data_IF_252996851079
#
_entry.id   IF_252996851079
#
_cell.length_a   1.000
_cell.length_b   1.000
_cell.length_c   1.000
_cell.angle_alpha   90.00
_cell.angle_beta   90.00
_cell.angle_gamma   90.00
#
_symmetry.space_group_name_H-M   'P 1'
#
loop_
_entity.id
_entity.type
_entity.pdbx_description
1 polymer ?
#
# COMPACT_ATOMS: atom_id res chain seq x y z
N UNK A 1 -15.91 -44.71 -5.96
CA UNK A 1 -15.32 -44.19 -6.97
C UNK A 1 -15.26 -42.52 -7.01
N UNK A 2 -13.65 -42.29 -7.43
CA UNK A 2 -13.73 -40.43 -7.33
C UNK A 2 -13.96 -40.04 -9.10
N UNK A 3 -14.94 -39.57 -9.13
CA UNK A 3 -15.00 -39.01 -10.52
C UNK A 3 -14.39 -37.34 -10.32
N UNK A 4 -13.50 -37.37 -10.95
CA UNK A 4 -12.79 -36.49 -11.42
C UNK A 4 -12.97 -36.01 -12.20
N UNK A 5 -13.35 -34.50 -11.86
CA UNK A 5 -13.71 -33.39 -12.37
C UNK A 5 -12.37 -32.80 -12.69
N UNK A 6 -12.31 -32.63 -14.24
CA UNK A 6 -10.85 -31.92 -14.62
C UNK A 6 -11.59 -30.17 -14.87
N UNK A 7 -11.57 -29.24 -14.07
CA UNK A 7 -11.40 -27.65 -13.96
C UNK A 7 -10.66 -27.29 -15.20
N UNK A 8 -10.66 -27.49 -16.50
CA UNK A 8 -10.07 -26.40 -17.51
C UNK A 8 -10.66 -24.80 -17.38
N UNK A 9 -9.68 -24.14 -16.74
CA UNK A 9 -9.72 -22.79 -16.56
C UNK A 9 -9.57 -22.69 -18.14
N UNK A 10 -10.25 -22.29 -19.02
CA UNK A 10 -10.16 -21.61 -20.43
C UNK A 10 -9.81 -20.03 -19.99
N UNK A 11 -8.44 -20.22 -20.21
CA UNK A 11 -7.43 -18.63 -19.93
C UNK A 11 -7.08 -18.31 -21.37
N UNK A 12 -7.91 -18.37 -22.77
CA UNK A 12 -7.22 -18.57 -23.99
C UNK A 12 -8.73 -17.57 -24.44
N UNK A 13 -8.37 -16.61 -25.39
CA UNK A 13 -9.56 -15.81 -26.39
C UNK A 13 -9.98 -16.95 -27.68
N UNK A 14 -10.41 -17.66 -27.81
CA UNK A 14 -10.62 -18.22 -29.00
C UNK A 14 -11.19 -17.09 -30.15
N UNK A 15 -9.66 -17.18 -30.70
CA UNK A 15 -9.77 -16.25 -31.75
C UNK A 15 -9.96 -17.08 -33.09
N UNK A 16 -10.97 -17.11 -33.96
CA UNK A 16 -10.68 -17.84 -34.92
C UNK A 16 -11.76 -16.93 -36.26
N UNK A 17 -11.20 -16.74 -37.32
CA UNK A 17 -12.13 -15.90 -38.57
C UNK A 17 -13.04 -15.97 -38.95
N UNK A 18 -14.25 -15.79 -38.39
CA UNK A 18 -15.74 -16.71 -39.37
C UNK A 18 -16.45 -15.44 -38.72
N UNK A 19 -17.93 -14.90 -39.63
CA UNK A 19 -18.60 -13.56 -38.71
C UNK A 19 -19.80 -14.46 -38.10
N UNK A 20 -19.88 -14.13 -37.21
CA UNK A 20 -20.97 -14.57 -36.15
C UNK A 20 -20.93 -15.65 -35.30
N UNK A 21 -20.00 -15.26 -34.20
CA UNK A 21 -20.64 -16.32 -32.56
C UNK A 21 -20.36 -15.31 -31.70
N UNK A 22 -21.52 -15.10 -30.58
CA UNK A 22 -21.22 -14.11 -29.79
C UNK A 22 -21.52 -15.02 -28.35
N UNK A 23 -20.49 -14.67 -27.80
CA UNK A 23 -20.40 -15.46 -26.38
C UNK A 23 -21.09 -14.64 -25.15
N UNK A 24 -21.89 -15.37 -24.29
CA UNK A 24 -22.32 -14.65 -22.99
C UNK A 24 -22.24 -15.34 -22.10
N UNK A 25 -21.63 -15.16 -21.14
CA UNK A 25 -21.76 -15.44 -19.44
C UNK A 25 -22.49 -15.70 -18.92
N UNK A 26 -23.65 -16.76 -18.53
CA UNK A 26 -24.39 -16.71 -17.40
C UNK A 26 -23.80 -17.29 -16.40
N UNK A 27 -24.48 -16.71 -15.15
CA UNK A 27 -23.91 -17.15 -13.67
C UNK A 27 -25.22 -18.51 -13.85
N UNK A 28 -24.94 -19.82 -13.42
CA UNK A 28 -25.63 -21.29 -13.64
C UNK A 28 -25.46 -21.43 -11.91
N UNK A 29 -26.60 -21.03 -11.41
CA UNK A 29 -26.55 -21.89 -10.22
C UNK A 29 -26.30 -23.40 -9.95
N UNK A 30 -25.00 -23.98 -9.22
CA UNK A 30 -25.07 -25.63 -9.20
C UNK A 30 -25.02 -25.69 -7.85
N UNK A 31 -26.35 -25.94 -7.20
CA UNK A 31 -27.08 -26.48 -5.90
C UNK A 31 -26.77 -28.13 -5.81
N UNK A 32 -25.88 -28.24 -4.96
CA UNK A 32 -25.90 -30.02 -4.55
C UNK A 32 -26.22 -30.19 -3.46
N UNK A 33 -27.00 -31.13 -2.95
CA UNK A 33 -27.38 -31.56 -2.11
C UNK A 33 -26.65 -32.76 -1.64
N UNK A 34 -26.18 -32.07 0.02
CA UNK A 34 -24.92 -32.95 0.97
C UNK A 34 -25.61 -33.25 1.86
N UNK A 35 -26.12 -34.83 1.59
CA UNK A 35 -26.39 -35.42 2.87
C UNK A 35 -25.23 -36.30 3.87
N UNK A 36 -25.32 -36.05 5.09
CA UNK A 36 -24.53 -36.92 5.77
C UNK A 36 -25.59 -38.01 7.10
N UNK A 37 -25.20 -38.95 7.06
CA UNK A 37 -25.33 -39.95 8.14
C UNK A 37 -26.03 -39.12 9.45
N UNK A 38 -26.76 -38.73 10.18
CA UNK A 38 -26.92 -38.79 11.94
C UNK A 38 -26.87 -39.87 12.44
N UNK A 39 -26.01 -39.73 13.37
CA UNK A 39 -26.57 -40.83 14.72
C UNK A 39 -27.40 -41.36 15.26
N UNK A 40 -28.40 -41.15 14.76
CA UNK A 40 -29.92 -41.53 15.09
C UNK A 40 -30.71 -42.64 13.78
N UNK A 41 -30.62 -43.79 13.92
CA UNK A 41 -31.19 -44.98 12.76
C UNK A 41 -33.02 -43.97 12.34
N UNK A 42 -32.91 -43.77 11.10
CA UNK A 42 -34.28 -43.20 10.47
C UNK A 42 -33.75 -41.36 10.19
N UNK A 43 -33.18 -40.57 10.60
CA UNK A 43 -32.92 -39.59 10.02
C UNK A 43 -31.78 -38.86 9.20
N UNK A 44 -32.01 -38.21 8.25
CA UNK A 44 -31.07 -38.03 6.88
C UNK A 44 -30.95 -36.66 7.37
N UNK A 45 -29.51 -35.72 7.57
CA UNK A 45 -29.48 -33.93 7.35
C UNK A 45 -28.89 -33.82 6.37
N UNK A 46 -29.62 -32.84 5.35
CA UNK A 46 -29.26 -32.46 4.30
C UNK A 46 -29.44 -30.93 4.06
N UNK A 47 -27.83 -30.63 3.89
CA UNK A 47 -27.55 -29.03 3.73
C UNK A 47 -27.60 -28.67 2.46
N UNK A 48 -28.29 -27.60 2.07
CA UNK A 48 -28.41 -27.06 0.34
C UNK A 48 -27.19 -25.92 0.59
N UNK A 49 -26.14 -26.55 -0.57
CA UNK A 49 -24.86 -25.91 -0.46
C UNK A 49 -24.92 -25.45 -2.28
N UNK A 50 -25.18 -24.24 -2.07
CA UNK A 50 -25.66 -23.19 -4.06
C UNK A 50 -23.77 -22.64 -4.40
N UNK A 51 -23.39 -22.85 -5.16
CA UNK A 51 -22.13 -21.58 -5.93
C UNK A 51 -22.65 -21.39 -7.03
N UNK A 52 -21.87 -20.32 -7.02
CA UNK A 52 -22.11 -19.83 -8.93
C UNK A 52 -20.78 -20.19 -9.64
N UNK A 53 -21.25 -20.67 -10.70
CA UNK A 53 -20.08 -20.49 -11.33
C UNK A 53 -20.02 -20.24 -12.96
N UNK A 54 -19.33 -19.31 -12.57
CA UNK A 54 -19.69 -18.55 -14.54
C UNK A 54 -19.28 -19.58 -15.66
N UNK A 55 -20.20 -19.76 -16.24
CA UNK A 55 -20.34 -21.05 -17.46
C UNK A 55 -20.57 -20.27 -19.10
N UNK A 56 -19.50 -20.45 -19.98
CA UNK A 56 -19.66 -19.36 -21.38
C UNK A 56 -20.22 -20.39 -21.99
N UNK A 57 -21.86 -20.12 -22.83
CA UNK A 57 -22.27 -21.15 -23.53
C UNK A 57 -22.61 -20.57 -24.30
N UNK A 58 -22.29 -21.34 -26.04
CA UNK A 58 -22.41 -20.75 -27.09
C UNK A 58 -23.37 -21.46 -27.71
N UNK A 59 -24.50 -20.36 -27.95
CA UNK A 59 -25.79 -20.97 -28.76
C UNK A 59 -26.21 -20.12 -30.04
N UNK A 60 -26.76 -20.85 -31.07
CA UNK A 60 -27.00 -20.22 -32.61
C UNK A 60 -28.38 -19.75 -32.63
N UNK A 61 -28.92 -18.70 -32.62
CA UNK A 61 -29.55 -17.71 -32.84
C UNK A 61 -29.94 -16.87 -34.07
N UNK A 62 -31.45 -16.63 -34.61
CA UNK A 62 -31.42 -15.78 -36.03
C UNK A 62 -31.97 -14.68 -35.32
N UNK A 63 -31.41 -14.00 -35.42
CA UNK A 63 -31.82 -12.42 -35.00
C UNK A 63 -33.19 -11.95 -35.76
N UNK A 64 -34.39 -11.28 -35.53
CA UNK A 64 -35.00 -10.35 -36.30
C UNK A 64 -35.05 -9.22 -35.39
N UNK A 65 -35.26 -7.79 -36.70
CA UNK A 65 -35.06 -6.79 -36.50
C UNK A 65 -35.25 -5.64 -35.46
N UNK A 66 -34.05 -4.93 -35.29
CA UNK A 66 -33.24 -4.04 -34.11
C UNK A 66 -34.57 -3.72 -33.39
N UNK A 67 -34.91 -2.92 -32.16
CA UNK A 67 -35.58 -2.39 -31.49
C UNK A 67 -33.95 -1.22 -30.93
N UNK A 68 -34.96 0.23 -30.67
CA UNK A 68 -33.67 1.43 -30.60
C UNK A 68 -32.83 1.00 -29.68
N UNK A 69 -31.32 1.70 -29.51
CA UNK A 69 -30.49 1.53 -28.50
C UNK A 69 -30.56 1.88 -27.43
N UNK A 70 -30.89 0.48 -26.30
CA UNK A 70 -31.09 0.66 -24.79
C UNK A 70 -29.40 0.45 -24.30
N UNK A 71 -28.49 1.37 -23.68
CA UNK A 71 -27.25 1.17 -23.54
C UNK A 71 -27.62 0.35 -22.64
N UNK A 72 -25.89 -0.66 -22.85
CA UNK A 72 -25.68 -2.04 -22.09
C UNK A 72 -25.54 -1.03 -20.76
N UNK A 73 -26.53 -1.24 -19.78
CA UNK A 73 -26.03 -0.56 -18.25
C UNK A 73 -25.16 -1.71 -17.94
N UNK A 74 -24.31 -1.02 -17.37
CA UNK A 74 -23.35 -1.35 -16.32
C UNK A 74 -23.95 -2.34 -15.38
N UNK A 75 -23.11 -3.34 -15.24
CA UNK A 75 -23.57 -4.43 -14.24
C UNK A 75 -22.96 -3.47 -13.07
N UNK A 76 -23.89 -3.38 -12.03
CA UNK A 76 -23.75 -2.41 -10.68
C UNK A 76 -21.89 -2.72 -10.12
N UNK A 77 -20.82 -2.22 -10.65
CA UNK A 77 -19.81 -2.57 -9.48
C UNK A 77 -20.14 -2.69 -8.08
N UNK A 78 -19.56 -4.00 -7.27
CA UNK A 78 -19.91 -3.64 -5.83
C UNK A 78 -19.13 -2.85 -5.47
N UNK A 79 -19.42 -2.31 -4.69
CA UNK A 79 -19.19 -0.67 -3.89
C UNK A 79 -17.54 -0.98 -3.17
N UNK A 80 -17.04 0.10 -3.68
CA UNK A 80 -15.93 0.14 -3.24
C UNK A 80 -15.32 -0.11 -1.35
N UNK A 81 -14.76 -0.91 -1.34
CA UNK A 81 -14.15 -1.09 0.38
C UNK A 81 -12.87 -0.23 1.07
N UNK A 82 -13.03 0.91 2.05
CA UNK A 82 -12.21 1.21 2.17
C UNK A 82 -12.00 1.11 3.54
N UNK A 83 -10.11 0.34 3.09
CA UNK A 83 -9.51 0.55 4.57
C UNK A 83 -9.14 1.89 4.77
N UNK A 84 -9.06 2.15 6.30
CA UNK A 84 -8.47 3.22 6.90
C UNK A 84 -8.18 2.90 8.59
N UNK A 85 -7.27 3.53 9.06
CA UNK A 85 -6.91 3.51 10.23
C UNK A 85 -7.10 4.83 10.93
N UNK A 86 -7.63 4.65 12.48
CA UNK A 86 -8.63 5.54 13.00
C UNK A 86 -7.99 5.84 14.71
N UNK A 87 -6.39 5.56 14.21
CA UNK A 87 -5.87 6.21 15.19
C UNK A 87 -5.32 4.50 16.39
N UNK A 88 -6.46 3.81 17.06
CA UNK A 88 -7.10 2.66 18.00
C UNK A 88 -7.50 1.67 17.35
N UNK A 89 -7.95 1.72 16.05
CA UNK A 89 -8.51 0.69 15.82
C UNK A 89 -7.59 0.81 13.61
N UNK A 90 -7.72 -0.38 13.07
CA UNK A 90 -7.81 -0.29 11.88
C UNK A 90 -9.27 -1.03 11.28
N UNK A 91 -9.91 -0.22 10.33
CA UNK A 91 -11.31 -0.62 10.36
C UNK A 91 -11.93 -0.78 8.59
N UNK A 92 -12.46 -1.36 8.02
CA UNK A 92 -13.30 -1.22 6.74
C UNK A 92 -14.59 -0.74 6.50
N UNK A 93 -14.86 -0.68 5.85
CA UNK A 93 -16.18 0.59 5.45
C UNK A 93 -16.73 0.15 4.08
N UNK A 94 -17.60 -0.51 3.66
CA UNK A 94 -18.38 0.25 2.35
C UNK A 94 -18.72 1.24 2.11
N UNK A 95 -18.06 1.85 1.19
CA UNK A 95 -18.56 3.34 0.45
C UNK A 95 -20.02 3.42 -0.55
N UNK A 96 -20.62 2.04 -0.38
CA UNK A 96 -22.03 2.13 -1.07
C UNK A 96 -23.21 1.66 -0.52
N UNK A 97 -22.83 1.39 1.29
CA UNK A 97 -23.57 0.71 2.02
C UNK A 97 -24.65 1.30 2.14
N UNK A 98 -25.88 0.65 2.15
CA UNK A 98 -27.47 1.32 2.49
C UNK A 98 -27.21 1.24 4.26
N UNK A 99 -26.39 0.63 4.54
CA UNK A 99 -25.92 1.23 6.39
C UNK A 99 -24.23 1.36 6.41
N UNK A 100 -23.82 1.83 6.56
CA UNK A 100 -22.59 2.70 6.70
C UNK A 100 -22.04 2.22 8.37
N UNK A 101 -22.09 0.66 8.21
CA UNK A 101 -21.14 0.20 9.68
C UNK A 101 -19.68 -0.10 9.14
N UNK A 102 -19.08 0.21 9.94
CA UNK A 102 -17.34 -0.30 9.38
C UNK A 102 -17.35 -1.56 10.31
N UNK A 103 -16.56 -2.33 9.72
CA UNK A 103 -16.04 -3.60 10.04
C UNK A 103 -14.32 -3.03 11.01
N UNK A 104 -14.14 -3.72 12.23
CA UNK A 104 -13.17 -3.65 13.08
C UNK A 104 -12.01 -4.63 12.26
N UNK A 105 -10.78 -4.50 11.39
CA UNK A 105 -10.13 -5.37 11.29
C UNK A 105 -9.23 -6.00 12.43
N UNK A 106 -8.64 -4.68 12.85
CA UNK A 106 -7.44 -4.70 14.27
C UNK A 106 -7.72 -3.75 15.37
N UNK A 107 -7.99 -4.19 16.34
CA UNK A 107 -8.35 -3.10 17.60
C UNK A 107 -7.44 -2.85 18.55
N UNK A 108 -7.38 -1.96 19.51
CA UNK A 108 -6.22 -1.82 20.88
C UNK A 108 -4.75 -1.60 20.11
N UNK A 109 -5.13 -0.43 19.44
CA UNK A 109 -3.38 0.16 18.54
C UNK A 109 -3.81 1.25 19.62
N UNK A 110 -2.18 1.66 19.98
CA UNK A 110 -1.68 2.62 20.42
C UNK A 110 -2.07 3.87 19.59
N UNK A 111 -1.02 3.76 18.71
CA UNK A 111 -1.16 4.99 17.52
C UNK A 111 -1.41 5.02 16.32
N UNK A 112 -1.61 4.31 15.64
CA UNK A 112 -2.13 3.85 14.27
C UNK A 112 -1.99 5.04 13.51
N UNK A 113 -0.82 5.04 12.44
CA UNK A 113 -0.62 6.20 11.89
C UNK A 113 -1.40 5.87 10.18
N UNK A 114 -0.34 5.27 9.30
CA UNK A 114 -0.32 4.83 7.86
C UNK A 114 -0.89 3.29 8.06
N UNK A 115 -1.68 3.02 6.94
CA UNK A 115 -1.97 1.61 6.55
C UNK A 115 -2.23 1.37 5.00
N UNK A 116 -1.36 0.22 4.66
CA UNK A 116 -1.67 -0.57 3.38
C UNK A 116 -2.00 -1.61 3.38
N UNK A 117 -2.07 -2.44 1.93
CA UNK A 117 -2.13 -3.59 1.87
C UNK A 117 -1.70 -4.49 0.69
N UNK A 118 -1.78 -5.69 0.68
CA UNK A 118 -1.42 -6.93 -0.21
C UNK A 118 -3.02 -7.61 -0.16
N UNK A 119 -3.11 -7.42 -1.24
CA UNK A 119 -4.66 -7.83 -1.79
C UNK A 119 -4.52 -9.16 -2.34
N UNK A 120 -3.61 -10.09 -3.05
CA UNK A 120 -3.29 -11.43 -3.06
C UNK A 120 -3.04 -11.98 -1.99
N UNK A 121 -2.65 -11.50 -1.07
CA UNK A 121 -2.80 -12.25 -0.02
C UNK A 121 -3.91 -12.29 1.39
N UNK A 122 -4.74 -10.75 1.28
CA UNK A 122 -5.19 -10.13 2.46
C UNK A 122 -4.41 -10.11 3.28
N UNK A 123 -3.14 -9.59 3.07
CA UNK A 123 -2.46 -8.79 4.28
C UNK A 123 -2.44 -7.36 4.52
N UNK A 124 -2.75 -6.85 5.64
CA UNK A 124 -2.77 -5.63 5.79
C UNK A 124 -1.79 -5.27 6.62
N UNK A 125 -0.94 -4.54 6.72
CA UNK A 125 0.02 -3.45 7.33
C UNK A 125 0.04 -2.06 8.05
N UNK A 126 0.42 -1.89 9.05
CA UNK A 126 0.41 -0.78 9.51
C UNK A 126 1.17 0.58 9.86
N UNK A 127 1.41 1.20 10.46
CA UNK A 127 2.19 1.68 11.43
C UNK A 127 1.55 2.12 12.31
N UNK A 128 2.42 1.87 13.79
CA UNK A 128 1.75 2.29 15.16
C UNK A 128 3.44 3.27 15.54
N UNK A 129 2.46 4.45 16.12
CA UNK A 129 3.69 5.50 16.32
C UNK A 129 3.93 5.58 17.66
N UNK A 130 3.86 4.92 18.61
CA UNK A 130 3.58 5.08 20.17
C UNK A 130 4.48 3.72 20.45
N UNK A 131 3.84 2.71 19.24
CA UNK A 131 4.89 1.45 19.36
C UNK A 131 6.33 1.50 18.85
N UNK A 132 6.86 2.56 17.97
CA UNK A 132 7.66 2.44 17.36
C UNK A 132 7.96 1.25 16.20
N UNK A 133 6.69 1.15 15.75
CA UNK A 133 6.64 -0.43 14.96
C UNK A 133 5.96 -0.67 14.03
N UNK A 134 6.64 -0.92 12.73
CA UNK A 134 5.63 -1.14 11.43
C UNK A 134 5.27 -3.12 11.81
N UNK A 135 3.80 -3.33 11.86
CA UNK A 135 2.63 -4.38 12.25
C UNK A 135 2.15 -5.02 10.62
N UNK A 136 1.65 -6.46 10.87
CA UNK A 136 0.67 -6.99 9.72
C UNK A 136 0.13 -7.73 10.36
N UNK A 137 -0.91 -8.08 9.84
CA UNK A 137 -2.25 -9.02 10.26
C UNK A 137 -2.72 -9.22 8.94
N UNK A 138 -3.42 -10.59 8.68
CA UNK A 138 -4.57 -11.01 7.60
C UNK A 138 -5.72 -10.47 7.72
N UNK A 139 -6.79 -10.39 6.56
CA UNK A 139 -7.86 -9.98 6.75
C UNK A 139 -8.53 -10.75 7.11
N UNK A 140 -8.31 -12.32 6.76
CA UNK A 140 -9.42 -13.39 7.39
C UNK A 140 -8.71 -13.44 9.28
N UNK A 141 -8.04 -13.34 9.41
CA UNK A 141 -7.65 -13.60 10.57
C UNK A 141 -7.22 -12.25 11.89
N UNK A 142 -8.78 -11.48 11.44
CA UNK A 142 -8.57 -10.22 12.13
C UNK A 142 -8.72 -10.28 13.75
N UNK A 143 -7.66 -9.49 13.86
CA UNK A 143 -7.45 -9.52 15.44
C UNK A 143 -6.81 -10.89 16.12
N UNK A 144 -6.36 -11.95 15.42
CA UNK A 144 -5.67 -13.38 16.40
C UNK A 144 -4.20 -13.47 16.09
N UNK A 145 -3.44 -12.88 14.91
CA UNK A 145 -2.25 -12.55 14.51
C UNK A 145 -1.63 -11.99 14.15
N UNK A 146 -1.36 -10.89 14.78
CA UNK A 146 -0.82 -9.86 14.92
C UNK A 146 0.69 -9.88 14.70
N UNK A 147 1.59 -9.72 13.55
CA UNK A 147 2.81 -10.02 13.39
C UNK A 147 4.20 -8.42 13.40
N UNK A 148 4.66 -8.14 14.06
CA UNK A 148 5.85 -7.22 13.97
C UNK A 148 7.11 -7.89 12.93
N UNK A 149 6.51 -6.53 11.95
CA UNK A 149 7.56 -6.55 10.91
C UNK A 149 8.99 -5.83 10.93
N UNK A 150 8.58 -4.19 11.43
CA UNK A 150 9.90 -3.87 11.79
C UNK A 150 9.56 -3.15 13.05
N UNK A 151 10.59 -3.60 14.14
CA UNK A 151 10.50 -2.90 15.58
C UNK A 151 11.73 -2.30 16.09
N UNK A 152 12.41 -1.13 15.23
CA UNK A 152 13.58 -0.88 15.67
C UNK A 152 13.75 0.36 14.57
N UNK A 153 14.59 1.50 15.31
CA UNK A 153 14.78 2.78 14.16
C UNK A 153 13.52 3.21 13.60
N UNK A 154 12.73 2.99 14.14
CA UNK A 154 11.47 3.98 13.59
C UNK A 154 11.43 5.01 14.80
N UNK A 155 10.76 5.99 14.38
CA UNK A 155 10.28 7.19 15.61
C UNK A 155 8.49 7.80 15.39
N UNK A 156 8.80 7.86 13.98
CA UNK A 156 7.11 8.51 13.55
C UNK A 156 7.51 8.25 11.98
N UNK A 157 6.86 6.77 11.67
CA UNK A 157 6.51 6.18 10.67
C UNK A 157 4.94 7.05 10.25
N UNK A 158 5.05 8.01 9.43
CA UNK A 158 4.04 8.23 9.06
C UNK A 158 3.20 8.51 7.88
N UNK A 159 3.87 7.67 6.93
CA UNK A 159 3.55 7.03 5.57
C UNK A 159 4.04 5.55 5.60
N UNK A 160 3.35 5.15 4.86
CA UNK A 160 3.30 3.31 4.37
C UNK A 160 2.47 2.98 2.84
N UNK A 161 3.64 2.31 1.96
CA UNK A 161 3.68 1.80 0.85
C UNK A 161 4.04 0.42 0.46
N UNK A 162 3.34 -0.55 0.07
CA UNK A 162 3.15 -2.04 0.03
C UNK A 162 3.45 -2.22 -1.71
N UNK A 163 4.86 -2.63 -2.20
CA UNK A 163 4.92 -2.88 -3.51
C UNK A 163 4.70 -4.42 -4.02
N UNK A 164 3.54 -5.01 -3.94
CA UNK A 164 2.68 -5.68 -4.77
C UNK A 164 3.33 -6.39 -5.13
N UNK A 165 4.09 -5.90 -5.95
CA UNK A 165 4.62 -6.83 -7.37
C UNK A 165 6.38 -7.37 -6.80
N UNK A 166 7.35 -6.10 -6.48
CA UNK A 166 8.46 -6.91 -5.79
C UNK A 166 8.33 -7.50 -4.64
N UNK A 167 7.43 -7.49 -3.83
CA UNK A 167 7.19 -7.87 -2.47
C UNK A 167 8.10 -6.84 -1.59
N UNK A 168 7.94 -5.54 -1.35
CA UNK A 168 9.05 -4.64 -0.75
C UNK A 168 7.64 -3.46 0.10
N UNK A 169 7.91 -3.39 1.03
CA UNK A 169 7.19 -2.29 2.35
C UNK A 169 8.34 -1.06 2.17
N UNK A 170 7.63 0.07 1.60
CA UNK A 170 8.34 1.54 1.32
C UNK A 170 7.27 2.22 2.64
N UNK A 171 8.61 2.83 3.54
CA UNK A 171 7.96 4.00 4.46
C UNK A 171 8.68 5.32 4.63
N UNK A 172 8.04 5.99 4.84
CA UNK A 172 8.83 7.72 5.43
C UNK A 172 8.88 7.32 6.80
N UNK A 173 9.17 7.85 7.33
CA UNK A 173 9.68 8.59 9.18
C UNK A 173 10.23 10.19 8.76
N UNK A 174 8.77 11.09 9.93
CA UNK A 174 8.95 12.35 10.04
C UNK A 174 9.77 12.67 11.17
N UNK A 175 10.37 11.55 12.31
CA UNK A 175 11.11 12.26 12.81
C UNK A 175 12.85 11.45 12.64
N UNK A 176 12.92 10.56 11.91
CA UNK A 176 14.23 10.57 11.28
C UNK A 176 14.52 11.45 10.47
N UNK A 177 13.72 11.58 9.52
CA UNK A 177 13.99 11.96 7.77
C UNK A 177 14.22 11.11 6.86
N UNK A 178 13.62 10.08 6.68
CA UNK A 178 14.10 8.81 6.34
C UNK A 178 13.06 8.48 5.04
N UNK A 179 13.63 7.97 3.97
CA UNK A 179 12.28 6.81 3.38
C UNK A 179 13.51 5.47 3.19
N UNK A 180 12.77 4.45 3.51
CA UNK A 180 13.30 3.32 3.46
C UNK A 180 13.23 2.42 2.90
N UNK A 181 13.70 1.00 2.75
CA UNK A 181 12.80 0.10 2.16
C UNK A 181 12.93 -1.50 2.72
N UNK A 182 12.00 -2.19 2.75
CA UNK A 182 12.45 -3.98 3.33
C UNK A 182 11.94 -4.70 2.94
N UNK A 183 12.15 -5.94 2.62
CA UNK A 183 11.08 -7.10 2.51
C UNK A 183 10.05 -7.10 3.44
N UNK A 184 8.60 -7.43 2.85
CA UNK A 184 7.60 -7.58 3.51
C UNK A 184 7.50 -8.55 4.96
N UNK A 185 8.16 -8.72 5.13
CA UNK A 185 8.87 -9.79 6.43
C UNK A 185 9.54 -8.53 7.04
N UNK A 186 10.02 -7.49 6.73
CA UNK A 186 10.44 -6.77 7.52
C UNK A 186 12.43 -6.93 7.06
N UNK A 187 12.95 -8.23 6.31
CA UNK A 187 14.48 -8.19 6.29
C UNK A 187 15.05 -7.61 5.46
N UNK A 188 16.46 -7.39 5.24
CA UNK A 188 16.70 -6.93 4.14
C UNK A 188 16.61 -5.53 4.41
N UNK A 189 16.51 -4.19 5.24
CA UNK A 189 16.37 -2.90 5.16
C UNK A 189 17.53 -1.93 4.82
N UNK A 190 16.63 -1.37 3.84
CA UNK A 190 17.98 -0.22 3.36
C UNK A 190 17.44 1.12 3.53
N UNK A 191 17.95 2.15 3.60
CA UNK A 191 17.63 3.58 3.49
C UNK A 191 18.04 3.95 2.31
N UNK A 192 17.21 4.49 1.43
CA UNK A 192 16.96 4.68 0.52
C UNK A 192 17.22 6.76 0.50
N UNK A 193 16.72 7.11 0.72
CA UNK A 193 17.32 9.04 1.59
C UNK A 193 16.80 9.31 3.13
N UNK A 194 17.70 10.24 3.24
CA UNK A 194 18.00 10.79 4.50
C UNK A 194 18.60 12.12 4.75
N UNK A 195 18.82 12.45 2.88
CA UNK A 195 19.42 13.88 2.85
C UNK A 195 18.47 14.89 2.03
N UNK A 196 18.31 15.81 2.89
CA UNK A 196 17.21 17.16 2.35
C UNK A 196 15.91 16.56 1.99
N UNK A 197 15.86 15.59 3.40
CA UNK A 197 14.20 15.45 3.81
C UNK A 197 14.16 16.06 4.98
N UNK A 198 12.97 16.89 5.49
CA UNK A 198 12.58 17.72 6.64
C UNK A 198 11.15 16.65 7.09
N UNK A 199 10.23 16.58 6.91
CA UNK A 199 8.94 15.95 7.33
C UNK A 199 8.37 15.09 6.14
N UNK A 200 9.05 14.31 5.76
CA UNK A 200 8.07 13.21 4.69
C UNK A 200 6.55 12.81 5.39
N UNK A 201 5.43 12.67 4.45
CA UNK A 201 4.34 12.20 5.23
C UNK A 201 4.21 11.30 4.32
N UNK A 202 2.71 11.42 3.32
CA UNK A 202 1.98 10.26 2.05
C UNK A 202 3.44 10.15 1.23
N UNK A 203 3.32 8.35 1.37
CA UNK A 203 4.14 7.74 0.16
C UNK A 203 3.33 7.28 -0.48
N UNK A 204 3.19 7.00 -2.08
CA UNK A 204 2.71 6.26 -3.31
C UNK A 204 3.52 5.58 -4.05
N UNK A 205 3.16 4.12 -4.58
CA UNK A 205 3.93 4.01 -5.88
C UNK A 205 3.43 3.88 -6.61
N UNK A 206 4.49 3.45 -8.28
CA UNK A 206 3.97 3.16 -9.38
C UNK A 206 4.60 2.18 -9.92
N UNK A 207 4.56 0.41 -9.65
CA UNK A 207 5.18 -0.61 -9.57
C UNK A 207 5.67 -0.24 -11.50
N UNK A 208 4.31 -0.20 -11.98
CA UNK A 208 4.67 -0.96 -13.79
C UNK A 208 5.60 0.32 -14.13
N UNK A 209 6.42 1.30 -13.74
CA UNK A 209 7.16 2.61 -14.19
C UNK A 209 8.24 2.73 -13.12
N UNK A 210 8.10 1.92 -12.20
CA UNK A 210 9.26 1.55 -11.00
C UNK A 210 9.48 2.87 -10.76
N UNK A 211 8.73 4.44 -10.12
CA UNK A 211 8.66 5.20 -9.75
C UNK A 211 7.85 5.33 -7.85
N UNK A 212 8.29 6.25 -7.12
CA UNK A 212 7.54 6.16 -5.92
C UNK A 212 7.16 7.69 -5.77
N UNK A 213 6.83 8.36 -4.97
CA UNK A 213 5.92 9.30 -5.12
C UNK A 213 6.30 9.87 -3.90
N UNK A 214 6.37 10.70 -2.55
CA UNK A 214 5.97 11.46 -1.17
C UNK A 214 5.75 12.88 -1.73
N UNK A 215 5.49 12.82 -0.10
CA UNK A 215 4.68 14.44 0.29
C UNK A 215 6.06 14.77 1.26
N UNK A 216 6.25 16.49 1.52
CA UNK A 216 7.39 16.29 2.25
C UNK A 216 6.80 17.69 2.77
N UNK A 217 6.45 18.00 3.85
CA UNK A 217 5.85 19.44 4.48
C UNK A 217 6.47 20.15 5.57
N UNK A 218 7.86 19.51 5.58
CA UNK A 218 8.81 20.73 6.25
C UNK A 218 9.04 22.11 6.29
N UNK A 219 10.11 22.23 6.18
CA UNK A 219 10.65 24.21 6.19
C UNK A 219 10.30 24.45 4.79
N UNK A 220 10.70 23.61 3.63
CA UNK A 220 10.65 23.91 2.25
C UNK A 220 9.78 23.00 1.99
N UNK A 221 8.09 23.12 1.44
CA UNK A 221 7.38 21.75 1.55
C UNK A 221 7.16 21.53 -0.12
N UNK A 222 7.11 20.48 -0.64
CA UNK A 222 7.31 20.08 -1.94
C UNK A 222 6.37 18.57 -1.89
N UNK A 223 6.60 18.33 -3.24
CA UNK A 223 6.35 17.02 -3.92
C UNK A 223 7.37 16.04 -5.04
N UNK A 224 7.90 14.99 -3.96
CA UNK A 224 9.08 14.91 -4.96
C UNK A 224 8.56 13.36 -5.48
N UNK A 225 9.63 13.14 -6.55
CA UNK A 225 9.15 11.31 -7.05
C UNK A 225 11.01 11.43 -7.27
N UNK A 226 11.31 9.90 -7.12
CA UNK A 226 12.09 8.63 -7.45
C UNK A 226 12.05 7.78 -8.19
N UNK A 227 13.07 6.80 -8.65
CA UNK A 227 12.84 5.58 -9.07
C UNK A 227 12.65 4.97 -7.59
N UNK A 228 11.66 3.98 -7.42
CA UNK A 228 11.56 2.98 -6.28
C UNK A 228 12.95 2.28 -6.07
N UNK A 229 14.37 1.96 -6.58
CA UNK A 229 15.41 1.66 -6.48
C UNK A 229 16.44 2.69 -5.84
N UNK A 230 15.77 4.03 -5.37
CA UNK A 230 16.39 5.21 -5.20
C UNK A 230 17.10 6.32 -5.82
N UNK A 231 16.73 5.70 -6.92
CA UNK A 231 17.79 6.23 -8.35
C UNK A 231 16.81 7.95 -8.69
N UNK A 232 17.03 8.56 -9.55
CA UNK A 232 16.23 9.90 -10.10
C UNK A 232 15.48 10.72 -9.67
N UNK A 233 15.89 11.20 -7.89
CA UNK A 233 15.01 11.79 -7.31
C UNK A 233 14.82 12.97 -7.70
N UNK A 234 13.79 13.95 -7.63
CA UNK A 234 13.53 15.22 -8.62
C UNK A 234 12.23 15.54 -7.72
N UNK A 235 12.33 16.80 -7.50
CA UNK A 235 11.29 17.73 -7.05
C UNK A 235 9.89 17.87 -8.12
N UNK A 236 8.84 17.04 -7.91
CA UNK A 236 7.98 17.80 -9.29
C UNK A 236 7.13 18.92 -8.74
N UNK A 237 6.61 19.53 -7.01
CA UNK A 237 5.76 20.25 -7.25
C UNK A 237 6.21 21.02 -6.00
N UNK A 238 6.61 22.41 -6.10
CA UNK A 238 7.27 23.10 -4.69
C UNK A 238 6.64 24.71 -5.08
N UNK A 239 5.78 24.69 -5.87
CA UNK A 239 5.28 26.02 -5.97
C UNK A 239 3.56 25.67 -5.29
N UNK A 240 2.75 26.85 -4.57
CA UNK A 240 1.66 26.86 -4.01
C UNK A 240 1.35 25.67 -3.73
N UNK A 241 2.44 25.07 -2.58
CA UNK A 241 1.94 23.90 -1.40
C UNK A 241 2.57 23.99 -0.14
N UNK A 242 1.95 23.73 1.09
CA UNK A 242 2.36 24.06 2.33
C UNK A 242 2.28 23.29 3.44
N UNK A 243 1.00 22.25 3.47
CA UNK A 243 0.64 21.24 3.98
C UNK A 243 0.43 20.02 3.38
N UNK A 244 1.42 19.64 2.32
CA UNK A 244 0.80 18.38 1.09
C UNK A 244 0.35 17.20 1.99
N UNK A 245 -0.11 16.81 3.19
CA UNK A 245 -0.57 15.67 4.22
C UNK A 245 -1.00 14.42 2.86
N UNK A 246 -2.09 14.56 2.10
CA UNK A 246 -2.48 13.72 1.19
C UNK A 246 -1.84 13.09 0.00
N UNK A 247 -1.46 11.97 -0.40
CA UNK A 247 -1.44 11.97 -2.20
C UNK A 247 -1.84 10.38 -2.03
N UNK A 248 -2.17 10.39 -3.54
CA UNK A 248 -2.53 9.01 -4.57
C UNK A 248 -2.69 9.21 -5.62
N UNK A 249 -2.41 8.18 -6.28
CA UNK A 249 -1.88 8.21 -7.87
C UNK A 249 -3.06 7.29 -8.40
N UNK A 250 -3.39 7.60 -9.68
CA UNK A 250 -4.21 7.08 -10.64
C UNK A 250 -3.66 6.45 -11.44
N UNK A 251 -3.40 4.85 -11.10
CA UNK A 251 -2.66 4.41 -12.31
C UNK A 251 -3.17 4.58 -13.89
N UNK A 252 -3.62 4.36 -13.78
CA UNK A 252 -4.84 4.24 -15.09
C UNK A 252 -4.89 5.32 -16.04
N UNK A 253 -4.78 6.99 -15.16
CA UNK A 253 -4.95 7.85 -16.11
C UNK A 253 -3.53 8.73 -15.62
N UNK A 254 -2.61 8.19 -14.75
CA UNK A 254 -1.18 8.33 -15.29
C UNK A 254 -0.91 9.88 -14.50
N UNK A 255 -1.88 10.41 -12.88
CA UNK A 255 -2.09 11.33 -12.39
C UNK A 255 -1.81 11.17 -10.69
N UNK A 256 -0.85 12.33 -10.36
CA UNK A 256 -0.77 12.33 -9.35
C UNK A 256 -2.28 13.26 -8.40
N UNK A 257 -2.65 12.91 -7.42
CA UNK A 257 -3.45 13.73 -6.63
C UNK A 257 -2.65 14.16 -5.04
N UNK A 258 -3.11 15.03 -4.63
CA UNK A 258 -2.77 15.85 -3.16
C UNK A 258 -3.72 16.44 -2.62
N UNK A 259 -3.49 16.33 -1.19
CA UNK A 259 -4.76 17.44 -0.52
C UNK A 259 -3.70 18.39 0.24
N UNK A 260 -3.92 19.40 0.25
CA UNK A 260 -3.15 20.41 1.08
C UNK A 260 -4.02 21.08 2.16
N UNK A 261 -3.34 20.86 3.64
CA UNK A 261 -4.22 20.81 4.51
C UNK A 261 -4.51 22.09 5.21
N UNK A 262 -3.26 23.50 4.64
CA UNK A 262 -3.20 24.62 4.84
C UNK A 262 -3.64 25.64 3.94
N UNK A 263 -3.78 25.43 2.57
CA UNK A 263 -4.28 25.54 1.40
C UNK A 263 -6.08 25.60 1.25
N UNK A 264 -6.43 24.57 1.70
CA UNK A 264 -7.25 23.88 1.50
C UNK A 264 -7.68 23.19 0.17
N UNK A 265 -7.10 22.80 -0.29
CA UNK A 265 -7.37 22.36 -1.88
C UNK A 265 -7.28 20.78 -2.01
N UNK A 266 -7.95 20.12 -2.93
CA UNK A 266 -7.13 19.16 -3.45
C UNK A 266 -6.99 19.72 -4.97
N UNK A 267 -5.74 19.10 -5.51
CA UNK A 267 -5.29 19.04 -6.65
C UNK A 267 -4.92 18.17 -7.05
N UNK A 268 -4.93 17.76 -8.67
CA UNK A 268 -4.30 16.72 -9.60
C UNK A 268 -3.27 16.96 -10.63
N UNK A 269 -2.04 16.26 -10.83
CA UNK A 269 -1.62 17.10 -11.72
C UNK A 269 -0.89 15.50 -12.58
N UNK A 270 -0.19 15.52 -13.93
CA UNK A 270 0.56 14.77 -14.32
C UNK A 270 1.52 14.26 -13.54
N UNK A 271 2.13 13.17 -13.55
CA UNK A 271 3.08 12.30 -12.75
C UNK A 271 4.31 12.64 -12.34
N UNK A 272 4.45 13.80 -13.26
CA UNK A 272 5.98 14.57 -13.45
C UNK A 272 5.63 15.70 -12.85
N UNK A 273 4.35 16.55 -12.27
CA UNK A 273 4.18 17.72 -11.95
C UNK A 273 3.51 18.64 -12.96
N UNK A 274 3.37 18.53 -14.19
CA UNK A 274 3.09 19.29 -15.67
C UNK A 274 1.69 19.67 -15.57
N UNK A 275 0.65 20.27 -15.80
CA UNK A 275 -0.44 20.20 -16.04
C UNK A 275 -1.24 19.96 -14.93
N UNK A 276 -1.14 20.84 -13.86
CA UNK A 276 -2.11 21.18 -12.42
C UNK A 276 -3.01 21.58 -12.94
N UNK A 277 -4.48 20.90 -12.70
CA UNK A 277 -5.76 21.40 -12.39
C UNK A 277 -6.12 21.07 -10.89
N UNK A 278 -7.00 22.32 -10.46
CA UNK A 278 -8.14 22.02 -9.20
C UNK A 278 -8.99 21.62 -9.34
N UNK A 279 -9.30 20.44 -8.15
CA UNK A 279 -10.29 19.52 -7.90
C UNK A 279 -11.30 20.00 -7.21
N UNK A 280 -10.53 20.62 -5.82
CA UNK A 280 -11.89 20.68 -4.96
C UNK A 280 -10.72 22.32 -4.32
N UNK A 281 -11.97 22.76 -3.83
CA UNK A 281 -11.20 24.31 -3.43
C UNK A 281 -11.88 24.74 -2.28
N UNK A 282 -11.18 25.39 -1.41
CA UNK A 282 -12.05 26.29 -0.46
C UNK A 282 -12.90 25.65 0.87
N UNK A 283 -13.18 24.15 0.89
CA UNK A 283 -14.51 23.58 1.54
C UNK A 283 -13.65 21.89 2.34
N UNK A 284 -12.02 22.32 2.63
CA UNK A 284 -11.66 21.28 2.89
C UNK A 284 -11.05 21.59 4.42
N UNK A 285 -11.44 21.10 5.54
CA UNK A 285 -11.03 21.79 6.87
C UNK A 285 -9.60 20.79 7.22
N UNK A 286 -8.81 20.37 7.63
CA UNK A 286 -8.19 19.42 7.63
C UNK A 286 -7.73 18.19 6.77
N UNK A 287 -7.97 18.03 5.31
CA UNK A 287 -7.72 16.78 4.83
C UNK A 287 -6.12 16.13 5.60
N UNK A 288 -6.42 15.02 5.36
CA UNK A 288 -5.28 14.17 6.09
C UNK A 288 -4.70 12.85 4.69
N UNK A 289 -5.43 11.73 4.64
CA UNK A 289 -5.11 11.20 3.66
C UNK A 289 -6.23 11.03 2.55
N UNK A 290 -5.13 10.27 1.46
CA UNK A 290 -6.39 10.35 0.26
C UNK A 290 -6.25 9.11 -0.58
N UNK A 291 -7.39 8.66 -1.33
CA UNK A 291 -7.28 7.41 -1.86
C UNK A 291 -8.44 7.34 -3.04
N UNK A 292 -8.42 7.09 -4.11
CA UNK A 292 -9.36 6.56 -5.28
C UNK A 292 -9.85 5.36 -5.32
N UNK A 293 -10.67 5.30 -6.27
CA UNK A 293 -11.59 4.24 -7.02
C UNK A 293 -12.40 4.70 -8.04
N UNK A 294 -12.23 4.40 -9.48
CA UNK A 294 -13.03 4.93 -10.76
C UNK A 294 -13.30 6.09 -10.68
N UNK A 295 -14.02 6.98 -10.70
CA UNK A 295 -14.10 8.25 -10.64
C UNK A 295 -14.41 9.26 -9.76
N UNK A 296 -14.35 8.24 -8.23
CA UNK A 296 -13.90 9.25 -6.80
C UNK A 296 -13.36 9.06 -6.25
N UNK A 297 -12.91 10.50 -5.73
CA UNK A 297 -11.64 10.79 -4.11
C UNK A 297 -12.46 10.43 -3.52
N UNK A 298 -12.00 9.60 -2.08
CA UNK A 298 -11.63 10.10 -0.76
C UNK A 298 -10.53 10.58 0.08
N UNK A 299 -11.28 10.98 1.25
CA UNK A 299 -10.54 11.02 2.15
C UNK A 299 -10.37 11.67 3.75
N UNK A 300 -9.62 11.31 4.44
CA UNK A 300 -10.04 11.66 5.69
C UNK A 300 -9.76 13.17 5.98
N UNK A 301 -10.95 13.83 6.91
CA UNK A 301 -10.71 14.59 7.39
C UNK A 301 -10.65 14.75 9.07
N UNK A 302 -9.45 15.50 9.90
CA UNK A 302 -9.19 15.60 10.69
C UNK A 302 -10.34 16.48 11.90
N UNK A 303 -10.63 17.62 10.92
CA UNK A 303 -11.06 18.35 11.82
C UNK A 303 -12.96 18.04 11.95
N UNK A 304 -13.68 17.28 10.90
CA UNK A 304 -15.10 16.75 11.02
C UNK A 304 -14.85 15.53 11.38
N UNK A 305 -14.14 15.07 11.42
CA UNK A 305 -13.97 13.38 11.99
C UNK A 305 -14.52 12.77 11.14
N UNK A 306 -14.20 12.76 10.00
CA UNK A 306 -15.16 11.66 8.90
C UNK A 306 -14.22 11.51 7.56
N UNK A 307 -14.80 10.27 6.92
CA UNK A 307 -14.61 10.13 5.51
C UNK A 307 -15.94 10.82 4.91
N UNK A 308 -14.79 11.34 3.69
CA UNK A 308 -15.52 12.14 2.60
C UNK A 308 -15.55 11.16 1.25
N UNK A 309 -16.53 11.57 0.07
CA UNK A 309 -16.49 11.54 -1.00
C UNK A 309 -16.65 13.10 -1.97
N UNK A 310 -15.84 12.35 -3.23
CA UNK A 310 -16.23 13.48 -4.09
C UNK A 310 -15.59 13.08 -5.81
N UNK A 311 -16.29 13.71 -7.10
CA UNK A 311 -15.67 13.52 -8.23
C UNK A 311 -14.47 13.88 -8.42
N UNK A 312 -13.38 12.67 -9.41
CA UNK A 312 -12.21 12.72 -9.45
C UNK A 312 -11.53 13.89 -10.26
N UNK A 313 -12.72 14.59 -10.87
CA UNK A 313 -12.25 15.49 -12.12
C UNK A 313 -12.47 16.98 -11.43
N UNK A 314 -14.19 16.77 -11.20
CA UNK A 314 -14.71 18.28 -10.71
C UNK A 314 -14.71 18.44 -9.58
N UNK A 315 -14.75 17.65 -8.80
CA UNK A 315 -14.73 17.73 -7.48
C UNK A 315 -16.33 17.71 -6.59
N UNK A 316 -17.18 17.51 -7.72
CA UNK A 316 -18.94 17.68 -7.62
C UNK A 316 -19.57 16.65 -6.52
N UNK A 317 -20.80 16.23 -6.71
CA UNK A 317 -21.30 15.58 -5.84
C UNK A 317 -20.44 14.98 -4.23
N UNK A 318 -20.13 16.13 -3.71
CA UNK A 318 -19.26 15.64 -2.42
C UNK A 318 -20.23 15.37 -1.35
N UNK A 319 -20.21 13.93 -0.42
CA UNK A 319 -20.41 13.25 0.50
C UNK A 319 -19.94 13.08 1.31
N UNK A 320 -20.33 12.93 2.84
CA UNK A 320 -19.86 12.25 3.77
C UNK A 320 -20.11 10.82 3.84
N UNK A 321 -18.84 9.87 3.91
CA UNK A 321 -18.97 8.76 3.65
C UNK A 321 -19.22 7.94 5.27
N UNK A 322 -18.50 8.31 6.26
CA UNK A 322 -18.52 7.78 7.28
C UNK A 322 -17.88 8.75 8.35
N UNK A 323 -18.91 9.53 9.91
CA UNK A 323 -18.23 10.19 10.61
C UNK A 323 -18.96 9.80 11.73
N UNK A 324 -18.30 10.70 13.16
CA UNK A 324 -17.77 10.43 14.41
C UNK A 324 -16.97 9.34 14.54
N UNK A 325 -16.08 9.54 13.77
CA UNK A 325 -14.62 8.48 13.93
C UNK A 325 -13.77 9.20 15.17
N UNK A 326 -12.49 8.34 15.29
CA UNK A 326 -12.14 9.21 16.98
C UNK A 326 -10.87 9.86 16.00
N UNK A 327 -9.72 9.76 15.00
CA UNK A 327 -8.67 10.72 14.68
C UNK A 327 -8.79 9.50 13.08
N UNK A 328 -9.61 9.79 12.42
CA UNK A 328 -9.25 8.91 10.73
C UNK A 328 -7.59 9.72 10.25
N UNK A 329 -7.11 8.66 10.51
CA UNK A 329 -5.40 8.91 9.97
C UNK A 329 -5.34 8.61 8.39
N UNK A 330 -4.93 7.45 7.54
CA UNK A 330 -4.64 7.13 6.37
C UNK A 330 -5.86 6.60 5.97
N UNK A 331 -6.04 6.16 4.33
CA UNK A 331 -6.96 5.32 4.04
C UNK A 331 -6.80 4.93 2.84
N UNK A 332 -7.06 3.69 2.53
CA UNK A 332 -6.99 2.86 1.20
C UNK A 332 -7.84 2.25 0.50
N UNK A 333 -8.41 2.51 -0.44
CA UNK A 333 -9.39 1.12 -1.37
C UNK A 333 -8.93 -0.18 -1.66
N UNK A 334 -9.36 -1.02 -0.56
CA UNK A 334 -9.10 -2.39 -0.90
C UNK A 334 -9.62 -2.87 -2.31
N UNK A 335 -8.98 -2.84 -3.05
CA UNK A 335 -9.38 -3.36 -4.17
C UNK A 335 -8.12 -4.07 -5.14
N UNK A 336 -8.55 -5.20 -5.79
CA UNK A 336 -7.74 -5.84 -6.92
C UNK A 336 -6.92 -4.72 -7.98
N UNK A 337 -7.96 -4.27 -8.26
CA UNK A 337 -7.56 -3.04 -9.44
C UNK A 337 -6.94 -2.18 -9.36
N UNK A 338 -6.54 -1.46 -7.58
CA UNK A 338 -5.74 -0.98 -7.19
C UNK A 338 -4.19 -1.83 -7.55
N UNK A 339 -4.34 -2.85 -7.31
CA UNK A 339 -2.91 -3.57 -7.67
C UNK A 339 -2.91 -4.71 -8.24
N UNK A 340 -2.74 -4.31 -10.03
CA UNK A 340 -2.84 -4.86 -10.87
C UNK A 340 -1.22 -5.73 -11.04
N UNK A 341 -2.05 -6.95 -11.72
CA UNK A 341 -0.92 -8.36 -11.78
C UNK A 341 0.01 -7.86 -12.56
N UNK A 342 1.36 -7.71 -12.61
CA UNK A 342 2.41 -7.09 -13.22
C UNK A 342 3.56 -8.21 -13.11
N UNK A 343 4.08 -8.25 -14.44
CA UNK A 343 5.39 -9.36 -14.71
C UNK A 343 6.68 -8.95 -14.53
N UNK A 344 7.53 -9.04 -13.38
CA UNK A 344 8.98 -8.04 -13.24
C UNK A 344 9.60 -9.41 -12.97
N UNK A 345 11.14 -9.16 -13.51
CA UNK A 345 12.40 -9.82 -13.01
C UNK A 345 12.32 -9.94 -11.63
N UNK A 346 11.49 -8.97 -10.70
CA UNK A 346 11.95 -9.15 -8.71
C UNK A 346 11.06 -10.06 -8.76
N UNK A 347 10.14 -10.62 -9.36
CA UNK A 347 9.15 -12.18 -9.02
C UNK A 347 9.78 -12.95 -9.69
N UNK A 348 11.00 -13.60 -10.35
CA UNK A 348 11.49 -14.45 -11.23
C UNK A 348 13.04 -14.45 -10.50
N UNK A 349 12.69 -15.32 -9.12
CA UNK A 349 14.11 -15.50 -8.38
C UNK A 349 14.45 -14.61 -7.83
N UNK A 350 14.14 -13.62 -7.22
CA UNK A 350 14.37 -12.04 -6.69
C UNK A 350 15.68 -11.37 -7.87
N UNK A 351 14.68 -11.44 -9.11
CA UNK A 351 15.72 -10.93 -10.46
C UNK A 351 17.23 -10.90 -10.04
N UNK A 352 17.65 -12.63 -9.37
CA UNK A 352 19.16 -12.91 -9.00
C UNK A 352 19.91 -12.19 -8.09
N UNK A 353 18.63 -11.31 -7.34
CA UNK A 353 19.38 -9.95 -6.00
C UNK A 353 19.79 -11.15 -5.10
N UNK A 354 20.88 -10.98 -4.55
CA UNK A 354 20.81 -11.49 -2.86
C UNK A 354 19.74 -11.18 -1.89
N UNK A 355 19.61 -10.28 -1.94
CA UNK A 355 18.83 -9.31 -0.68
C UNK A 355 17.96 -8.52 -1.32
N UNK A 356 18.00 -7.45 -1.81
CA UNK A 356 16.75 -6.90 -2.69
C UNK A 356 16.92 -6.53 -3.85
N UNK A 357 15.40 -6.76 -4.65
CA UNK A 357 15.46 -6.54 -5.89
C UNK A 357 13.96 -5.56 -5.29
N UNK A 358 14.78 -4.47 -6.34
CA UNK A 358 14.28 -2.76 -6.27
C UNK A 358 13.53 -2.82 -8.11
N UNK A 359 12.51 -2.22 -8.20
CA UNK A 359 11.92 -1.24 -9.22
C UNK A 359 12.67 -0.41 -9.46
N UNK A 360 13.23 -0.11 -10.84
CA UNK A 360 13.77 1.32 -11.35
C UNK A 360 13.01 1.54 -13.08
N UNK A 361 13.10 2.64 -13.08
CA UNK A 361 12.40 3.50 -14.16
C UNK A 361 13.64 3.65 -15.33
N UNK A 362 14.44 2.68 -15.32
CA UNK A 362 15.88 2.51 -15.98
C UNK A 362 15.93 1.07 -16.03
N UNK A 363 15.88 0.94 -17.33
CA UNK A 363 16.37 -0.71 -17.95
C UNK A 363 17.75 -0.86 -17.37
N UNK A 364 18.00 -2.13 -16.72
CA UNK A 364 16.67 -3.48 -16.75
C UNK A 364 15.69 -3.39 -16.33
N UNK A 365 15.14 -2.29 -15.49
CA UNK A 365 13.84 -1.77 -14.57
C UNK A 365 13.83 -2.14 -13.37
N UNK A 366 15.42 -3.32 -13.05
CA UNK A 366 14.92 -3.49 -11.67
C UNK A 366 16.60 -3.04 -11.04
N UNK A 367 17.16 -2.87 -9.93
CA UNK A 367 18.80 -3.15 -9.20
C UNK A 367 18.50 -3.81 -7.86
N UNK A 368 19.49 -4.73 -7.90
CA UNK A 368 20.11 -4.75 -6.78
C UNK A 368 20.63 -4.46 -5.73
N UNK A 369 19.74 -4.12 -4.79
CA UNK A 369 20.30 -3.66 -3.24
C UNK A 369 20.67 -4.09 -2.02
N UNK A 370 21.77 -3.71 -1.59
CA UNK A 370 22.41 -4.16 -0.25
C UNK A 370 21.32 -3.27 0.96
N UNK A 371 20.98 -4.29 2.37
CA UNK A 371 20.94 -3.70 3.54
C UNK A 371 21.52 -2.69 3.62
N UNK A 372 21.47 -1.61 4.47
CA UNK A 372 21.71 -0.32 5.02
C UNK A 372 23.50 -0.92 5.86
N UNK A 373 24.50 -0.31 5.25
CA UNK A 373 26.31 -0.62 6.40
C UNK A 373 26.60 -2.03 5.19
N UNK A 374 25.89 -2.76 4.29
CA UNK A 374 26.85 -3.71 3.59
C UNK A 374 26.58 -3.29 1.80
N UNK A 375 28.17 -3.65 1.57
CA UNK A 375 28.63 -3.09 0.10
C UNK A 375 27.77 -4.26 -1.40
N UNK A 376 27.43 -3.48 -2.28
CA UNK A 376 26.84 -4.39 -3.64
C UNK A 376 28.94 -4.63 -3.73
N UNK A 377 28.32 -6.00 -4.21
CA UNK A 377 29.84 -6.33 -5.00
C UNK A 377 29.49 -5.72 -6.72
N UNK A 378 30.58 -5.99 -7.14
CA UNK A 378 30.92 -5.60 -8.51
C UNK A 378 30.25 -6.18 -9.33
N UNK A 379 29.91 -7.55 -8.91
CA UNK A 379 28.66 -8.21 -9.87
C UNK A 379 27.44 -7.71 -9.65
N UNK A 380 27.10 -6.79 -8.89
CA UNK A 380 25.79 -5.62 -9.36
C UNK A 380 24.29 -6.83 -8.43
N UNK A 381 25.08 -7.77 -8.01
CA UNK A 381 23.40 -8.85 -7.39
C UNK A 381 24.06 -9.03 -6.04
N UNK A 382 25.32 -9.39 -5.49
CA UNK A 382 25.11 -10.08 -4.48
C UNK A 382 25.72 -9.12 -3.68
N UNK A 383 25.41 -8.76 -2.03
CA UNK A 383 26.03 -7.87 -1.02
C UNK A 383 27.29 -9.12 -0.60
N UNK A 384 28.48 -8.06 -0.31
CA UNK A 384 29.41 -9.24 0.59
C UNK A 384 28.92 -8.94 1.75
N UNK A 385 29.22 -10.50 2.15
CA UNK A 385 28.91 -10.67 3.67
C UNK A 385 29.50 -9.51 4.51
N UNK A 386 29.04 -9.08 4.97
CA UNK A 386 29.62 -8.25 6.42
C UNK A 386 30.48 -9.39 6.99
N UNK A 387 31.94 -8.58 7.40
CA UNK A 387 32.69 -9.40 8.72
C UNK A 387 31.49 -8.82 9.37
N UNK A 388 30.67 -9.46 10.14
CA UNK A 388 29.42 -9.80 10.87
C UNK A 388 30.57 -9.49 12.44
N UNK A 389 30.84 -7.97 12.67
CA UNK A 389 31.72 -7.53 13.74
C UNK A 389 32.22 -8.57 15.05
N UNK A 390 33.79 -9.15 14.24
CA UNK A 390 33.75 -9.88 15.29
C UNK A 390 34.40 -9.42 15.96
N UNK A 391 33.86 -9.12 17.89
CA UNK A 391 34.22 -8.61 18.45
C UNK A 391 35.65 -8.80 18.37
N UNK A 392 36.60 -7.58 18.75
CA UNK A 392 38.10 -8.11 18.78
C UNK A 392 38.75 -9.06 19.97
N UNK A 393 38.13 -10.06 19.90
CA UNK A 393 38.78 -11.43 20.93
C UNK A 393 40.17 -10.82 20.76
N UNK A 394 41.08 -10.10 21.70
CA UNK A 394 41.92 -10.42 22.04
C UNK A 394 43.35 -9.69 21.13
N UNK A 395 43.23 -8.36 20.79
CA UNK A 395 44.01 -7.42 20.03
C UNK A 395 44.73 -7.04 21.38
N UNK A 396 46.05 -7.24 22.22
CA UNK A 396 46.62 -7.07 23.30
C UNK A 396 46.99 -5.11 23.09
N UNK A 397 46.21 -4.21 23.70
CA UNK A 397 46.78 -3.06 23.41
C UNK A 397 48.41 -2.34 23.54
N UNK A 398 48.77 -2.39 22.62
CA UNK A 398 50.43 -2.10 23.19
C UNK A 398 50.25 -0.30 23.44
N UNK A 399 50.62 0.40 24.58
CA UNK A 399 51.13 1.55 24.31
C UNK A 399 52.11 1.78 23.49
N UNK A 400 51.86 2.81 23.01
CA UNK A 400 53.59 3.63 22.34
C UNK A 400 54.19 3.99 23.97
N UNK A 401 55.15 3.81 23.51
CA UNK A 401 56.59 4.17 24.37
C UNK A 401 56.42 5.35 24.35
N UNK A 402 56.90 6.30 25.23
CA UNK A 402 57.24 7.81 25.67
C UNK A 402 56.39 8.38 26.02
N UNK A 403 55.90 8.57 27.23
CA UNK A 403 55.71 10.02 28.61
C UNK A 403 55.70 9.58 29.62
N UNK A 404 56.37 10.48 30.46
CA UNK A 404 56.92 9.96 32.13
C UNK A 404 55.20 9.99 32.84
N UNK A 405 55.54 9.20 34.24
CA UNK A 405 54.41 9.32 35.02
C UNK A 405 53.81 9.75 36.06
N UNK A 406 52.50 9.45 36.22
CA UNK A 406 51.85 10.58 37.71
C UNK A 406 50.75 11.14 37.17
N UNK A 407 49.85 10.55 37.83
CA UNK A 407 49.23 10.59 39.04
C UNK A 407 47.29 9.93 38.93
N UNK A 408 46.74 9.74 40.10
CA UNK A 408 45.54 9.00 40.09
C UNK A 408 44.57 9.65 40.24
N UNK A 409 43.55 9.90 39.46
CA UNK A 409 42.31 10.77 39.13
C UNK A 409 41.26 10.41 40.31
N UNK A 410 41.55 11.09 41.62
CA UNK A 410 40.40 11.01 42.76
C UNK A 410 39.07 11.52 42.19
N UNK A 411 37.97 11.01 42.16
CA UNK A 411 36.54 11.28 41.93
C UNK A 411 36.45 12.80 42.98
N UNK A 412 35.66 13.67 42.43
CA UNK A 412 34.58 14.48 42.78
C UNK A 412 33.84 15.52 41.57
N UNK A 413 32.70 15.49 41.87
CA UNK A 413 32.16 17.42 41.69
C UNK A 413 31.02 17.41 40.26
N UNK A 414 30.13 17.37 40.59
CA UNK A 414 28.42 17.67 39.70
C UNK A 414 28.64 19.13 40.15
N UNK A 415 28.50 20.32 39.20
CA UNK A 415 28.12 21.54 39.17
C UNK A 415 26.55 21.31 38.83
N UNK A 416 25.54 21.85 40.14
CA UNK A 416 24.05 22.18 39.81
C UNK A 416 24.70 23.83 39.84
N UNK A 417 23.67 23.82 38.52
CA UNK A 417 23.72 25.86 37.72
C UNK A 417 23.58 26.82 38.71
N UNK A 418 23.61 27.83 38.28
CA UNK A 418 22.91 29.09 38.36
C UNK A 418 23.41 30.04 37.13
#
# INVERSE_FOLDING_TARGET
MCLSISVSLCTRICTTPGPWRVCVCVCVGVCAHVCAPSWAPGLTVCLYVCACVSVCVCTHARVPRQPPASRCASIPTASPLLLFANRRDVRLVDAGGVKLESTVVVSGLEDAAAVDFQFSRGAVYWTDVSEEAIKQTYLNQSGAAVQNVVISGLVAPDGLACDWVGKKLYWTDSETNRIEVANLNGSSRRVLFWQDLDQPRAIALDPAHGYMYWTDWGETPRIERAGMDGSWRKVIVDSDIYWPNGLTIDLEEQKLYWADAKLSFIHRANLDGSFRQKVVEGSLTHPFALTLSGDTLYWTDWQTRSIHACNKRTGEKRKEILSALYSPMDIQVLSQERQPSLHTRCEEDNGGCSHLCLLSPREPFYACACPTGVQLQDNGRTCKAGEAWRGVGGARWRPAEGSPPGVPWGSRGVPRGS
#
